data_IF_735484421212
#
_entry.id   IF_735484421212
#
_cell.length_a   1.000
_cell.length_b   1.000
_cell.length_c   1.000
_cell.angle_alpha   90.00
_cell.angle_beta   90.00
_cell.angle_gamma   90.00
#
_symmetry.space_group_name_H-M   'P 1'
#
loop_
_entity.id
_entity.type
_entity.pdbx_description
1 polymer ?
#
# COMPACT_ATOMS: atom_id res chain seq x y z
N UNK A 1 0.48 17.98 -11.01
CA UNK A 1 -0.28 19.22 -10.48
C UNK A 1 -1.38 19.11 -9.93
N UNK A 2 -1.12 19.26 -8.52
CA UNK A 2 -2.95 19.25 -7.77
C UNK A 2 -3.01 20.84 -7.98
N UNK A 3 -4.41 21.03 -8.48
CA UNK A 3 -4.74 22.18 -8.44
C UNK A 3 -5.30 22.80 -6.77
N UNK A 4 -6.28 22.07 -6.17
CA UNK A 4 -6.41 22.53 -4.97
C UNK A 4 -6.15 21.36 -3.71
N UNK A 5 -5.83 21.11 -2.67
CA UNK A 5 -5.17 20.80 -1.63
C UNK A 5 -6.34 21.30 -0.20
N UNK A 6 -6.49 20.29 0.70
CA UNK A 6 -6.97 20.57 1.54
C UNK A 6 -5.97 20.51 2.96
N UNK A 7 -5.54 21.07 3.92
CA UNK A 7 -4.90 20.84 4.83
C UNK A 7 -5.24 21.11 6.10
N UNK A 8 -5.12 20.06 6.93
CA UNK A 8 -5.87 20.05 8.48
C UNK A 8 -4.54 20.03 9.51
N UNK A 9 -4.16 21.12 10.40
CA UNK A 9 -3.08 21.15 11.12
C UNK A 9 -3.31 21.06 12.84
N UNK A 10 -2.57 20.89 13.24
CA UNK A 10 -2.83 20.95 14.82
C UNK A 10 -1.48 21.38 15.93
N UNK A 11 -1.47 21.54 16.83
CA UNK A 11 -0.22 21.52 17.77
C UNK A 11 -0.61 21.66 19.06
N UNK A 12 0.29 20.79 20.27
CA UNK A 12 0.13 20.47 21.17
C UNK A 12 1.12 20.25 21.85
N UNK A 13 1.13 20.58 23.09
CA UNK A 13 2.24 20.63 24.17
C UNK A 13 1.96 19.91 25.43
N UNK A 14 2.95 19.18 25.99
CA UNK A 14 2.98 18.37 27.34
C UNK A 14 3.54 19.21 28.24
N UNK A 15 2.79 19.68 29.00
CA UNK A 15 3.24 20.79 30.10
C UNK A 15 3.28 22.10 29.34
N UNK A 16 3.17 23.61 29.31
CA UNK A 16 2.77 24.84 28.63
C UNK A 16 3.32 25.89 29.24
N UNK A 17 4.80 25.88 28.99
CA UNK A 17 5.72 25.40 28.31
C UNK A 17 6.30 23.76 28.24
N UNK A 18 6.55 23.10 27.46
CA UNK A 18 6.76 21.60 27.82
C UNK A 18 7.21 20.85 26.25
N UNK A 19 7.13 19.44 26.13
CA UNK A 19 7.51 18.68 24.76
C UNK A 19 6.75 18.76 24.20
N UNK A 20 6.83 19.52 22.73
CA UNK A 20 5.33 19.98 21.83
C UNK A 20 6.18 19.17 20.47
N UNK A 21 4.64 19.46 20.07
CA UNK A 21 4.79 18.67 18.28
C UNK A 21 3.65 19.81 17.41
N UNK A 22 4.32 20.46 16.18
CA UNK A 22 2.87 20.49 15.76
C UNK A 22 3.44 19.86 14.13
N UNK A 23 1.60 19.76 13.45
CA UNK A 23 1.59 18.68 12.59
C UNK A 23 0.57 19.07 11.43
N UNK A 24 0.77 18.41 10.08
CA UNK A 24 -0.36 18.79 9.54
C UNK A 24 -0.79 16.98 8.70
N UNK A 25 -2.20 17.48 8.25
CA UNK A 25 -2.43 16.74 6.93
C UNK A 25 -2.68 16.99 5.86
N UNK A 26 -1.88 17.11 4.51
CA UNK A 26 -2.43 17.24 3.20
C UNK A 26 -3.52 16.04 2.71
N UNK A 27 -4.28 16.64 1.94
CA UNK A 27 -5.42 15.95 1.65
C UNK A 27 -5.73 16.53 0.08
N UNK A 28 -6.22 15.52 -1.10
CA UNK A 28 -6.64 16.10 -2.36
C UNK A 28 -8.08 16.69 -2.12
N UNK A 29 -8.93 17.05 -3.61
CA UNK A 29 -9.84 17.19 -3.56
C UNK A 29 -11.01 16.56 -2.95
N UNK A 30 -10.78 15.26 -2.59
CA UNK A 30 -12.14 14.15 -2.23
C UNK A 30 -11.52 13.98 -0.88
N UNK A 31 -10.68 14.82 -0.30
CA UNK A 31 -10.31 14.17 1.14
C UNK A 31 -9.63 13.25 1.65
N UNK A 32 -8.83 12.55 0.22
CA UNK A 32 -7.95 11.56 0.60
C UNK A 32 -6.70 11.91 1.18
N UNK A 33 -5.72 11.64 2.13
CA UNK A 33 -4.70 12.01 2.70
C UNK A 33 -3.34 11.67 1.95
N UNK A 34 -2.80 13.07 1.32
CA UNK A 34 -1.65 12.83 0.43
C UNK A 34 -0.44 12.81 0.74
N UNK A 35 -0.39 13.49 2.39
CA UNK A 35 0.72 13.61 2.90
C UNK A 35 0.52 14.00 4.25
N UNK A 36 1.49 13.54 5.59
CA UNK A 36 1.22 13.93 6.87
C UNK A 36 2.37 14.24 7.42
N UNK A 37 3.08 14.81 8.38
CA UNK A 37 3.92 15.20 9.37
C UNK A 37 3.80 15.95 10.60
N UNK A 38 4.42 15.34 11.56
CA UNK A 38 4.84 15.92 12.77
C UNK A 38 6.07 16.13 12.86
N UNK A 39 6.33 17.77 13.43
CA UNK A 39 7.47 18.51 13.71
C UNK A 39 7.73 18.07 15.58
N UNK A 40 8.66 17.59 16.36
CA UNK A 40 8.51 17.38 17.58
C UNK A 40 9.51 18.72 17.96
N UNK A 41 8.82 19.01 19.20
CA UNK A 41 10.03 20.28 19.49
C UNK A 41 10.36 20.02 20.79
N UNK A 42 11.31 20.30 21.52
CA UNK A 42 11.81 19.53 22.92
C UNK A 42 11.24 20.73 23.88
N UNK A 43 11.33 21.85 23.75
CA UNK A 43 10.57 22.47 24.70
C UNK A 43 10.08 24.29 24.00
N UNK A 44 8.31 23.65 23.63
CA UNK A 44 7.56 25.00 23.36
C UNK A 44 6.05 25.43 24.18
N UNK A 45 5.46 26.72 24.04
CA UNK A 45 4.20 26.23 24.17
C UNK A 45 3.30 25.93 23.65
N UNK A 46 1.98 25.70 23.41
CA UNK A 46 0.73 25.24 22.73
C UNK A 46 0.94 26.31 21.27
N UNK A 47 1.01 27.59 21.50
CA UNK A 47 0.21 28.12 20.64
C UNK A 47 1.84 28.06 19.43
N UNK A 48 3.27 28.00 19.95
CA UNK A 48 4.22 27.95 19.31
C UNK A 48 4.28 26.54 18.20
N UNK A 49 3.32 25.56 19.24
CA UNK A 49 3.48 23.99 17.54
C UNK A 49 2.45 24.31 17.33
N UNK A 50 1.80 24.97 17.37
CA UNK A 50 0.24 25.30 16.47
C UNK A 50 0.99 25.82 15.27
N UNK A 51 0.94 27.11 15.41
CA UNK A 51 1.89 27.79 14.48
C UNK A 51 2.86 27.09 13.44
N UNK A 52 4.07 26.29 14.49
CA UNK A 52 4.91 25.37 13.86
C UNK A 52 4.12 24.33 13.00
N UNK A 53 3.27 23.83 13.21
CA UNK A 53 2.46 23.10 12.29
C UNK A 53 1.88 23.67 10.98
N UNK A 54 1.32 24.74 11.61
CA UNK A 54 0.94 25.72 9.76
C UNK A 54 1.93 25.90 9.41
N UNK A 55 2.71 26.50 9.97
CA UNK A 55 4.21 26.87 8.96
C UNK A 55 5.10 25.61 8.07
N UNK A 56 4.96 24.28 9.13
CA UNK A 56 5.18 23.37 7.92
C UNK A 56 4.26 22.88 7.32
N UNK A 57 3.02 22.76 7.21
CA UNK A 57 2.08 22.65 6.52
C UNK A 57 2.44 23.82 4.85
N UNK A 58 2.37 25.10 4.86
CA UNK A 58 2.76 25.92 3.97
C UNK A 58 4.05 25.42 3.61
N UNK A 59 4.72 25.29 4.03
CA UNK A 59 6.09 25.06 3.23
C UNK A 59 6.02 23.54 2.77
N UNK A 60 4.76 22.72 2.74
CA UNK A 60 4.69 21.24 1.77
C UNK A 60 3.89 21.99 1.24
N UNK A 61 3.23 22.88 0.88
CA UNK A 61 1.93 23.19 -0.12
C UNK A 61 2.62 23.84 -0.75
N UNK A 62 3.60 25.22 -0.69
CA UNK A 62 4.50 25.16 -1.79
C UNK A 62 5.48 24.61 -2.63
N UNK A 63 6.02 23.06 -1.62
CA UNK A 63 6.64 22.35 -2.38
C UNK A 63 5.80 21.28 -3.14
N UNK A 64 4.82 21.22 -3.45
CA UNK A 64 3.77 20.51 -4.14
C UNK A 64 3.48 21.03 -5.31
N UNK A 65 3.48 22.93 -5.22
CA UNK A 65 3.34 23.38 -6.30
C UNK A 65 1.77 23.79 -6.21
N UNK A 66 1.03 23.57 -5.27
CA UNK A 66 -0.41 23.95 -5.13
C UNK A 66 -0.88 25.27 -5.34
N UNK A 67 -2.10 25.75 -6.05
CA UNK A 67 -2.43 26.62 -6.22
C UNK A 67 -3.51 27.43 -5.54
N UNK A 68 -4.24 26.61 -4.81
CA UNK A 68 -5.16 26.95 -3.85
C UNK A 68 -4.94 25.91 -2.80
N UNK A 69 -5.10 26.37 -1.50
CA UNK A 69 -5.09 25.97 -0.47
C UNK A 69 -6.12 26.25 0.61
N UNK A 70 -6.88 25.42 1.63
CA UNK A 70 -7.87 25.30 2.18
C UNK A 70 -7.72 24.55 3.61
N UNK A 71 -7.23 25.91 4.41
CA UNK A 71 -6.37 25.05 6.25
C UNK A 71 -7.61 25.12 7.03
N UNK A 72 -7.83 23.84 7.88
CA UNK A 72 -9.01 23.57 8.66
C UNK A 72 -7.92 23.55 10.20
N UNK A 73 -8.08 24.08 11.26
CA UNK A 73 -7.40 24.09 12.27
C UNK A 73 -8.42 24.19 13.57
N UNK A 74 -8.43 23.68 14.56
CA UNK A 74 -9.30 23.44 15.80
C UNK A 74 -8.65 24.96 16.81
N UNK A 75 -7.38 25.50 16.41
CA UNK A 75 -6.59 26.95 17.44
C UNK A 75 -7.64 28.06 16.54
N UNK A 76 -8.28 28.35 17.70
CA UNK A 76 -9.24 29.80 17.01
C UNK A 76 -8.20 30.71 17.01
N UNK A 77 -7.33 30.98 18.27
CA UNK A 77 -6.68 32.09 18.37
C UNK A 77 -5.80 32.05 16.75
N UNK A 78 -5.12 31.11 16.33
CA UNK A 78 -4.08 31.39 15.23
C UNK A 78 -5.24 31.45 13.79
N UNK A 79 -6.31 30.62 13.79
CA UNK A 79 -7.22 31.07 13.12
C UNK A 79 -7.34 32.30 12.68
N UNK A 80 -7.93 33.04 14.02
CA UNK A 80 -8.43 34.81 13.69
C UNK A 80 -6.79 35.56 13.71
N UNK A 81 -6.02 35.42 13.98
CA UNK A 81 -4.23 35.71 13.78
C UNK A 81 -4.10 36.04 12.53
N UNK A 82 -4.44 34.72 11.90
CA UNK A 82 -3.85 34.51 10.18
C UNK A 82 -5.14 35.19 9.15
N UNK A 83 -6.05 35.64 9.67
CA UNK A 83 -7.01 36.26 8.87
C UNK A 83 -7.12 37.71 9.32
N UNK A 84 -6.42 38.55 10.24
CA UNK A 84 -5.84 39.89 10.78
C UNK A 84 -6.97 40.13 11.60
N UNK A 85 -7.85 39.17 12.21
CA UNK A 85 -8.91 39.44 13.36
C UNK A 85 -8.12 39.74 14.70
N UNK A 86 -7.47 39.17 14.84
CA UNK A 86 -6.19 39.46 16.15
C UNK A 86 -4.94 39.96 15.77
N UNK A 87 -4.43 40.41 16.90
CA UNK A 87 -2.91 41.23 16.87
C UNK A 87 -1.82 40.01 17.70
N UNK A 88 -0.68 39.62 16.74
CA UNK A 88 0.38 39.09 17.48
C UNK A 88 0.82 39.52 18.37
N UNK A 89 0.98 39.56 19.46
CA UNK A 89 1.81 40.38 20.48
C UNK A 89 2.82 39.44 21.36
N UNK A 90 3.36 38.24 20.98
CA UNK A 90 4.50 37.56 21.17
C UNK A 90 5.45 37.55 20.41
N UNK A 91 6.93 38.08 20.31
CA UNK A 91 7.78 38.11 19.90
C UNK A 91 8.04 36.52 19.04
N UNK A 92 8.31 35.57 19.53
CA UNK A 92 8.35 34.63 18.99
C UNK A 92 7.18 33.62 18.10
N UNK A 93 5.99 34.24 18.21
CA UNK A 93 4.85 33.94 17.62
C UNK A 93 5.38 34.81 16.41
N UNK A 94 5.18 35.91 16.61
CA UNK A 94 5.54 37.14 15.37
C UNK A 94 6.41 36.53 14.22
N UNK A 95 7.37 36.13 14.60
CA UNK A 95 8.26 35.39 13.77
C UNK A 95 7.67 34.49 12.76
N UNK A 96 7.18 33.66 13.19
CA UNK A 96 6.51 32.35 12.81
C UNK A 96 5.19 32.51 11.94
N UNK A 97 4.27 33.81 12.34
CA UNK A 97 3.71 34.22 11.74
C UNK A 97 4.03 35.24 10.74
N UNK A 98 4.92 35.50 10.72
CA UNK A 98 5.19 36.45 9.35
C UNK A 98 5.81 35.65 8.42
N UNK A 99 6.63 34.23 8.74
CA UNK A 99 6.67 32.78 7.99
C UNK A 99 5.53 32.66 7.13
N UNK A 100 4.02 32.17 7.79
CA UNK A 100 3.12 32.20 7.53
C UNK A 100 2.85 32.56 6.62
N UNK A 101 2.61 33.94 6.95
CA UNK A 101 1.62 35.23 5.95
C UNK A 101 2.49 35.24 4.79
N UNK A 102 3.95 35.24 4.76
CA UNK A 102 5.12 35.34 3.80
C UNK A 102 4.47 34.38 2.80
N UNK A 103 4.78 32.85 3.07
CA UNK A 103 3.97 31.23 2.58
C UNK A 103 2.85 31.73 1.88
N UNK A 104 1.56 32.29 2.63
CA UNK A 104 0.50 32.33 2.04
C UNK A 104 0.63 33.21 0.94
N UNK A 105 1.06 34.20 0.60
CA UNK A 105 1.17 35.25 -1.00
C UNK A 105 1.76 34.01 -2.15
N UNK A 106 2.46 32.46 -2.06
CA UNK A 106 2.36 31.89 -3.30
C UNK A 106 1.49 31.27 -3.57
N UNK A 107 -0.07 31.37 -2.81
CA UNK A 107 -1.14 30.83 -3.39
C UNK A 107 -1.89 31.70 -4.19
N UNK A 108 -2.34 30.90 -5.26
CA UNK A 108 -3.39 31.68 -5.85
C UNK A 108 -5.05 32.49 -4.87
N UNK A 109 -5.31 31.45 -4.41
CA UNK A 109 -6.15 31.40 -3.13
C UNK A 109 -5.85 30.66 -2.01
N UNK A 110 -6.53 30.92 -1.03
CA UNK A 110 -6.35 30.19 -0.09
C UNK A 110 -7.27 30.96 1.15
N UNK A 111 -7.93 29.89 2.26
CA UNK A 111 -8.77 30.09 3.30
C UNK A 111 -8.19 29.31 4.53
N UNK A 112 -8.46 29.77 5.74
CA UNK A 112 -7.97 29.15 7.04
C UNK A 112 -9.59 29.11 7.64
N UNK A 113 -10.03 28.23 7.91
CA UNK A 113 -11.23 28.27 8.83
C UNK A 113 -11.04 27.38 10.04
N UNK A 114 -11.59 27.52 11.57
CA UNK A 114 -11.57 26.75 12.50
C UNK A 114 -12.44 25.88 12.68
N UNK A 115 -12.05 24.77 12.76
CA UNK A 115 -13.07 23.45 13.01
C UNK A 115 -12.95 22.44 14.31
N UNK A 116 -14.24 22.20 14.79
CA UNK A 116 -14.19 21.89 16.02
C UNK A 116 -13.08 20.39 16.19
N UNK A 117 -12.54 20.10 17.41
CA UNK A 117 -11.72 19.17 17.38
C UNK A 117 -11.54 17.55 17.16
N UNK A 118 -13.01 17.04 17.23
CA UNK A 118 -13.75 16.06 16.93
C UNK A 118 -13.58 15.68 15.15
N UNK A 119 -13.26 16.99 14.47
CA UNK A 119 -12.82 16.96 12.89
C UNK A 119 -11.36 16.49 12.68
N UNK A 120 -10.74 17.13 13.81
CA UNK A 120 -8.65 17.17 13.48
C UNK A 120 -8.51 16.09 13.99
N UNK A 121 -8.90 14.88 14.41
CA UNK A 121 -8.53 14.30 15.10
C UNK A 121 -7.00 12.85 14.54
N UNK A 122 -7.08 13.10 12.99
CA UNK A 122 -5.74 12.76 12.10
C UNK A 122 -4.26 13.81 12.64
N UNK A 123 -4.42 14.88 12.68
CA UNK A 123 -4.06 15.85 13.06
C UNK A 123 -3.36 15.89 14.70
N UNK A 124 -4.22 15.68 15.25
CA UNK A 124 -4.22 15.74 16.81
C UNK A 124 -3.72 14.10 16.91
N UNK A 125 -3.79 13.46 16.40
CA UNK A 125 -2.89 11.74 16.55
C UNK A 125 -1.60 11.88 16.41
N UNK A 126 -1.12 12.56 15.10
CA UNK A 126 0.38 13.05 15.20
C UNK A 126 1.20 13.48 15.82
N UNK A 127 0.29 15.00 16.20
CA UNK A 127 0.95 15.66 17.97
C UNK A 127 1.04 14.55 18.79
N UNK A 128 0.20 13.91 19.07
CA UNK A 128 0.53 12.75 20.26
C UNK A 128 1.75 12.29 20.16
N UNK A 129 1.78 11.59 19.24
CA UNK A 129 2.52 10.39 18.58
C UNK A 129 4.04 11.26 18.40
N UNK A 130 4.37 12.24 17.88
CA UNK A 130 5.45 13.08 17.97
C UNK A 130 6.41 13.66 19.49
N UNK A 131 4.99 13.88 20.03
CA UNK A 131 5.52 13.96 21.26
C UNK A 131 6.21 12.97 22.39
N UNK A 132 5.12 12.21 22.33
CA UNK A 132 5.23 10.50 23.24
C UNK A 132 6.47 10.01 22.83
N UNK A 133 6.82 10.40 21.18
CA UNK A 133 8.24 9.63 20.84
C UNK A 133 9.61 10.01 20.77
N UNK A 134 9.15 11.92 20.87
CA UNK A 134 10.13 12.59 21.05
C UNK A 134 10.70 12.48 20.04
N UNK A 135 10.42 12.96 18.67
CA UNK A 135 11.37 12.79 17.66
C UNK A 135 9.88 13.40 16.49
N UNK A 136 10.57 13.32 15.30
CA UNK A 136 9.68 13.93 14.35
C UNK A 136 9.27 12.55 13.70
N UNK A 137 7.64 12.78 12.88
CA UNK A 137 7.07 12.12 12.17
C UNK A 137 6.66 12.21 10.45
N UNK A 138 7.07 11.47 9.70
CA UNK A 138 6.62 11.57 8.45
C UNK A 138 6.18 10.74 7.69
N UNK A 139 4.44 10.79 7.31
CA UNK A 139 3.63 9.57 6.71
C UNK A 139 3.47 10.19 5.24
N UNK A 140 3.94 9.46 4.81
CA UNK A 140 3.79 9.74 2.94
C UNK A 140 2.47 8.68 2.20
N UNK A 141 1.63 9.44 1.69
CA UNK A 141 0.18 8.73 1.15
C UNK A 141 1.08 7.94 -0.05
N UNK A 142 -0.14 6.25 -0.48
CA UNK A 142 0.15 5.66 -0.88
C UNK A 142 0.82 6.21 -2.28
N UNK A 143 0.76 7.30 -2.76
CA UNK A 143 1.30 7.51 -3.95
C UNK A 143 2.49 7.64 -4.08
N UNK A 144 3.01 8.30 -3.26
CA UNK A 144 4.55 8.35 -3.21
C UNK A 144 5.11 7.34 -2.61
N UNK A 145 4.92 5.86 -2.24
CA UNK A 145 4.90 4.74 -2.05
C UNK A 145 5.43 4.34 -3.52
N UNK A 146 5.16 4.95 -4.12
CA UNK A 146 5.16 4.58 -6.08
C UNK A 146 6.13 5.06 -6.43
N UNK A 147 6.53 6.13 -5.91
CA UNK A 147 7.81 6.77 -6.66
C UNK A 147 9.20 6.81 -6.31
N UNK A 148 9.17 5.65 -4.87
CA UNK A 148 10.48 5.36 -4.38
C UNK A 148 10.07 3.40 -4.74
N UNK A 149 9.21 2.97 -5.95
CA UNK A 149 8.88 1.95 -5.61
C UNK A 149 10.11 1.39 -7.30
N UNK A 150 11.04 0.19 -6.98
CA UNK A 150 11.30 0.25 -8.48
C UNK A 150 10.86 -0.52 -9.19
N UNK A 151 10.63 -0.20 -10.85
CA UNK A 151 10.31 -0.53 -12.07
C UNK A 151 10.43 -2.03 -12.04
N UNK A 152 9.24 -2.56 -11.69
CA UNK A 152 9.34 -4.33 -11.67
C UNK A 152 9.00 -4.88 -12.77
N UNK A 153 9.78 -6.05 -13.74
CA UNK A 153 9.66 -7.04 -14.55
C UNK A 153 9.10 -7.98 -13.84
N UNK A 154 7.74 -8.63 -14.06
CA UNK A 154 7.14 -9.19 -13.68
C UNK A 154 6.99 -10.53 -14.28
N UNK A 155 7.37 -12.00 -14.10
CA UNK A 155 6.96 -13.13 -14.45
C UNK A 155 6.06 -13.46 -13.85
N UNK A 156 5.03 -14.18 -14.63
CA UNK A 156 3.54 -14.86 -14.22
C UNK A 156 3.56 -16.27 -14.44
N UNK A 157 3.06 -17.01 -13.36
CA UNK A 157 3.14 -18.96 -13.85
C UNK A 157 1.52 -18.95 -13.41
N UNK A 158 1.19 -19.44 -14.45
CA UNK A 158 -0.48 -19.78 -14.58
C UNK A 158 -0.89 -21.43 -14.90
N UNK A 159 -2.24 -21.89 -14.61
CA UNK A 159 -2.84 -23.03 -15.65
C UNK A 159 -3.65 -23.24 -15.40
N UNK A 160 -4.42 -21.94 -15.42
CA UNK A 160 -5.99 -21.81 -15.43
C UNK A 160 -6.56 -20.55 -15.81
N UNK A 161 -7.45 -20.17 -15.19
CA UNK A 161 -8.66 -18.67 -15.78
C UNK A 161 -7.89 -17.34 -15.97
N UNK A 162 -6.51 -17.24 -15.11
CA UNK A 162 -5.76 -16.13 -15.44
C UNK A 162 -6.68 -15.18 -14.30
N UNK A 163 -7.62 -14.51 -14.19
CA UNK A 163 -8.24 -13.67 -13.48
C UNK A 163 -7.25 -12.91 -12.68
N UNK A 164 -6.31 -13.17 -11.65
CA UNK A 164 -5.51 -12.44 -10.86
C UNK A 164 -4.61 -11.66 -11.91
N UNK A 165 -4.13 -12.59 -12.93
CA UNK A 165 -3.24 -11.80 -13.85
C UNK A 165 -3.67 -11.18 -14.93
N UNK A 166 -4.71 -10.87 -15.26
CA UNK A 166 -5.45 -9.67 -15.79
C UNK A 166 -6.23 -8.76 -15.14
N UNK A 167 -6.39 -8.88 -13.81
CA UNK A 167 -6.38 -7.81 -13.07
C UNK A 167 -5.09 -6.97 -12.55
N UNK A 168 -3.90 -7.41 -12.45
CA UNK A 168 -2.55 -6.88 -12.06
C UNK A 168 -1.95 -5.67 -13.35
N UNK A 169 -2.51 -6.98 -14.49
CA UNK A 169 -2.11 -6.56 -15.72
C UNK A 169 -3.05 -4.82 -16.20
N UNK A 170 -4.18 -4.68 -15.81
CA UNK A 170 -5.44 -3.82 -15.58
C UNK A 170 -4.41 -2.45 -14.70
N UNK A 171 -4.20 -3.10 -13.60
CA UNK A 171 -3.70 -2.05 -12.80
C UNK A 171 -2.28 -1.29 -13.14
N UNK A 172 -1.58 -2.10 -13.98
CA UNK A 172 -0.16 -1.85 -14.49
C UNK A 172 -0.34 -0.90 -15.82
N UNK A 173 -1.47 -1.02 -16.80
CA UNK A 173 -2.14 -0.47 -18.09
C UNK A 173 -2.84 1.09 -17.42
N UNK A 174 -2.79 0.99 -15.68
CA UNK A 174 -3.57 2.20 -15.30
C UNK A 174 -2.95 2.89 -15.05
N UNK A 175 -1.41 2.90 -15.06
CA UNK A 175 -0.22 3.41 -13.90
C UNK A 175 -0.86 3.48 -12.46
N UNK A 176 -1.32 2.38 -11.59
CA UNK A 176 -1.89 2.17 -10.44
C UNK A 176 -0.79 0.81 -9.69
N UNK A 177 0.31 0.82 -10.75
CA UNK A 177 1.39 -0.46 -10.26
C UNK A 177 2.21 -0.32 -11.46
N UNK A 178 3.32 0.13 -10.78
CA UNK A 178 5.38 0.91 -11.62
C UNK A 178 5.60 -0.93 -11.83
N UNK A 179 4.99 -1.67 -12.77
CA UNK A 179 5.90 -2.69 -13.20
C UNK A 179 5.69 -3.02 -15.02
N UNK A 180 6.19 -3.74 -15.24
CA UNK A 180 5.85 -4.65 -16.43
C UNK A 180 5.35 -6.10 -16.50
N UNK A 181 4.67 -6.67 -17.63
CA UNK A 181 4.77 -8.31 -17.71
C UNK A 181 5.49 -8.56 -18.22
N UNK A 182 6.96 -8.96 -17.89
CA UNK A 182 7.56 -9.86 -19.11
C UNK A 182 7.60 -11.18 -19.69
N UNK A 183 7.04 -11.73 -18.63
CA UNK A 183 6.91 -13.08 -19.76
C UNK A 183 5.60 -13.69 -18.77
N UNK A 184 5.57 -14.37 -19.34
CA UNK A 184 3.99 -15.35 -18.66
C UNK A 184 4.25 -16.52 -19.00
N UNK A 185 4.45 -17.97 -18.35
CA UNK A 185 4.60 -19.35 -18.50
C UNK A 185 3.09 -20.18 -18.35
N UNK A 186 2.49 -20.36 -18.99
CA UNK A 186 1.54 -21.42 -18.89
C UNK A 186 2.06 -23.58 -18.75
N UNK A 187 1.34 -23.53 -17.90
CA UNK A 187 1.63 -25.09 -18.02
C UNK A 187 0.55 -26.08 -18.67
N UNK A 188 -0.70 -25.24 -19.26
CA UNK A 188 -1.59 -25.69 -19.80
C UNK A 188 -1.42 -24.84 -21.33
N UNK A 189 -1.60 -25.76 -22.42
CA UNK A 189 -1.98 -24.94 -23.98
C UNK A 189 -3.39 -23.92 -24.05
N UNK A 190 -4.03 -24.71 -23.30
CA UNK A 190 -5.85 -24.36 -23.90
C UNK A 190 -6.27 -24.41 -22.61
N UNK A 191 -5.99 -22.65 -22.37
CA UNK A 191 -6.78 -22.79 -21.16
C UNK A 191 -7.61 -20.96 -21.27
N UNK A 192 -8.81 -20.52 -20.61
CA UNK A 192 -9.30 -19.35 -21.05
C UNK A 192 -7.77 -18.13 -20.19
N UNK A 193 -7.17 -18.54 -19.50
CA UNK A 193 -5.79 -17.89 -19.26
C UNK A 193 -5.12 -17.61 -20.08
N UNK A 194 -4.82 -18.26 -20.64
CA UNK A 194 -3.92 -18.59 -22.00
C UNK A 194 -4.62 -17.48 -23.35
N UNK A 195 -5.85 -17.60 -23.60
CA UNK A 195 -6.50 -16.67 -24.69
C UNK A 195 -6.58 -15.10 -23.74
N UNK A 196 -7.00 -15.01 -22.75
CA UNK A 196 -6.56 -13.86 -22.19
C UNK A 196 -5.30 -13.38 -22.26
N UNK A 197 -4.05 -13.62 -22.33
CA UNK A 197 -2.69 -13.26 -22.38
C UNK A 197 -2.59 -13.24 -23.78
N UNK A 198 -3.07 -13.80 -24.55
CA UNK A 198 -2.69 -13.48 -26.30
C UNK A 198 -3.77 -12.55 -26.78
N UNK A 199 -4.80 -11.98 -26.46
CA UNK A 199 -5.76 -11.32 -26.40
C UNK A 199 -5.22 -9.94 -26.38
N UNK A 200 -4.45 -9.91 -24.81
CA UNK A 200 -3.66 -8.92 -24.35
C UNK A 200 -2.29 -8.52 -24.83
N UNK A 201 -2.11 -8.95 -25.49
CA UNK A 201 -0.81 -9.30 -26.36
C UNK A 201 1.00 -9.10 -25.60
N UNK A 202 1.03 -10.20 -24.36
CA UNK A 202 1.75 -10.05 -23.92
C UNK A 202 2.50 -11.30 -24.16
N UNK A 203 3.90 -11.18 -23.61
CA UNK A 203 4.41 -12.71 -24.49
C UNK A 203 4.53 -13.44 -23.02
N UNK A 204 3.61 -14.32 -24.04
CA UNK A 204 3.68 -16.14 -23.49
C UNK A 204 4.54 -17.31 -23.64
N UNK A 205 4.63 -18.06 -22.91
CA UNK A 205 5.35 -19.55 -23.24
C UNK A 205 4.32 -20.47 -22.61
N UNK A 206 4.34 -21.66 -23.59
CA UNK A 206 3.69 -22.88 -23.01
C UNK A 206 4.79 -23.77 -22.77
N UNK A 207 4.85 -24.01 -21.07
CA UNK A 207 5.52 -25.05 -20.42
C UNK A 207 4.82 -26.37 -20.22
N UNK A 208 4.39 -27.26 -20.20
CA UNK A 208 3.73 -28.14 -19.97
C UNK A 208 3.96 -29.11 -19.71
N UNK A 209 3.50 -29.71 -17.77
CA UNK A 209 4.33 -30.32 -17.20
C UNK A 209 4.23 -31.98 -18.14
N UNK A 210 3.26 -32.38 -18.48
CA UNK A 210 3.48 -33.81 -19.08
C UNK A 210 4.70 -33.77 -19.83
N UNK A 211 5.38 -32.58 -20.67
CA UNK A 211 6.38 -33.03 -21.77
C UNK A 211 7.91 -33.34 -20.77
N UNK A 212 7.60 -32.89 -19.62
CA UNK A 212 9.02 -33.36 -18.62
C UNK A 212 8.90 -34.32 -17.51
N UNK A 213 9.06 -35.38 -17.90
CA UNK A 213 8.84 -36.73 -16.85
C UNK A 213 9.60 -35.90 -15.23
N UNK A 214 10.83 -35.67 -15.65
CA UNK A 214 11.74 -35.29 -14.47
C UNK A 214 11.29 -33.58 -13.92
N UNK A 215 11.18 -33.73 -12.96
CA UNK A 215 10.53 -32.46 -12.19
C UNK A 215 11.56 -31.31 -12.13
N UNK A 216 13.13 -32.13 -12.75
CA UNK A 216 14.23 -31.04 -12.45
C UNK A 216 14.37 -30.38 -13.57
N UNK A 217 14.20 -31.18 -15.00
CA UNK A 217 14.45 -30.74 -16.32
C UNK A 217 12.40 -29.41 -16.48
N UNK A 218 11.79 -29.80 -16.09
CA UNK A 218 10.66 -29.34 -16.11
C UNK A 218 11.08 -27.60 -15.28
N UNK A 219 11.31 -27.62 -14.16
CA UNK A 219 11.93 -26.58 -12.79
C UNK A 219 12.80 -25.81 -14.18
N UNK A 220 14.29 -26.38 -14.46
CA UNK A 220 15.06 -26.10 -15.34
C UNK A 220 14.70 -25.05 -16.38
N UNK A 221 14.01 -25.56 -17.14
CA UNK A 221 13.00 -24.80 -18.73
C UNK A 221 12.15 -23.88 -18.12
N UNK A 222 11.41 -23.61 -16.75
CA UNK A 222 10.38 -22.51 -16.00
C UNK A 222 12.13 -21.36 -15.72
N UNK A 223 12.80 -21.53 -14.63
CA UNK A 223 13.97 -20.66 -14.28
C UNK A 223 14.51 -20.56 -15.11
N UNK A 224 15.45 -20.74 -16.85
CA UNK A 224 15.86 -20.53 -17.74
C UNK A 224 15.28 -19.16 -18.71
N UNK A 225 13.45 -19.43 -18.41
CA UNK A 225 12.91 -18.46 -19.27
C UNK A 225 12.31 -17.19 -18.43
N UNK A 226 12.43 -17.13 -16.94
CA UNK A 226 12.21 -16.24 -16.04
C UNK A 226 13.47 -15.29 -16.42
N UNK A 227 14.49 -16.01 -16.36
CA UNK A 227 16.02 -15.58 -15.90
C UNK A 227 16.43 -14.52 -17.10
N UNK A 228 15.96 -15.11 -18.64
CA UNK A 228 16.30 -14.60 -19.72
C UNK A 228 15.25 -13.55 -19.76
N UNK A 229 14.16 -13.66 -19.08
CA UNK A 229 13.85 -12.51 -18.80
C UNK A 229 13.73 -11.47 -18.26
N UNK A 230 14.69 -11.67 -17.45
CA UNK A 230 15.04 -10.70 -16.43
C UNK A 230 14.00 -10.38 -15.38
N UNK A 231 13.21 -11.22 -15.15
CA UNK A 231 11.97 -11.39 -14.04
C UNK A 231 12.83 -10.63 -12.80
N UNK A 232 12.02 -9.76 -11.69
CA UNK A 232 12.15 -9.48 -10.61
C UNK A 232 11.62 -10.00 -9.39
N UNK A 233 10.43 -10.42 -10.19
CA UNK A 233 9.54 -11.28 -8.89
C UNK A 233 8.65 -12.19 -9.73
N UNK A 234 8.67 -13.26 -9.70
CA UNK A 234 7.31 -14.32 -10.20
C UNK A 234 6.84 -14.38 -9.45
N UNK A 235 5.32 -14.37 -10.27
CA UNK A 235 3.80 -14.52 -9.47
C UNK A 235 2.81 -15.69 -10.27
N UNK A 236 3.01 -16.45 -8.94
CA UNK A 236 2.24 -17.58 -9.32
C UNK A 236 0.48 -17.31 -8.60
N UNK A 237 -0.52 -17.11 -10.05
CA UNK A 237 -1.88 -16.74 -10.08
C UNK A 237 -2.69 -18.27 -10.61
N UNK A 238 -2.57 -18.99 -9.85
CA UNK A 238 -2.94 -20.09 -9.83
C UNK A 238 -2.12 -21.25 -10.51
N UNK A 239 -1.18 -20.83 -10.32
CA UNK A 239 -0.05 -22.10 -10.76
C UNK A 239 -0.50 -23.67 -10.15
N UNK A 240 -0.76 -24.54 -10.65
CA UNK A 240 -0.85 -25.95 -10.39
C UNK A 240 -0.01 -27.29 -10.25
N UNK A 241 1.29 -26.58 -10.62
CA UNK A 241 2.50 -27.66 -10.89
C UNK A 241 4.02 -27.60 -9.27
N UNK A 242 3.75 -28.67 -9.18
CA UNK A 242 5.27 -28.14 -8.59
C UNK A 242 5.81 -27.79 -9.31
N UNK A 243 7.03 -27.26 -8.75
CA UNK A 243 8.85 -27.37 -9.20
C UNK A 243 9.60 -26.66 -8.55
N UNK A 244 10.59 -26.92 -9.14
CA UNK A 244 11.75 -26.39 -7.43
C UNK A 244 12.22 -24.92 -8.16
N UNK A 245 12.02 -24.13 -7.09
CA UNK A 245 12.59 -22.54 -7.45
C UNK A 245 14.10 -23.11 -7.02
N UNK A 246 14.53 -22.16 -8.07
CA UNK A 246 15.91 -22.08 -8.29
C UNK A 246 16.82 -20.82 -7.17
N UNK A 247 17.82 -20.95 -7.08
CA UNK A 247 18.50 -20.25 -5.81
C UNK A 247 18.69 -19.02 -5.75
N UNK A 248 18.56 -18.82 -7.38
CA UNK A 248 18.22 -17.00 -7.33
C UNK A 248 17.04 -16.48 -7.38
N UNK A 249 15.67 -17.38 -7.41
CA UNK A 249 14.81 -16.62 -7.13
C UNK A 249 14.43 -17.29 -6.04
N UNK A 250 14.80 -17.36 -4.46
CA UNK A 250 14.62 -17.47 -3.31
C UNK A 250 14.23 -16.29 -2.63
N UNK A 251 13.28 -16.10 -2.37
CA UNK A 251 12.31 -14.66 -1.83
C UNK A 251 11.97 -14.23 -3.00
N UNK A 252 11.29 -14.47 -3.85
CA UNK A 252 11.43 -13.33 -5.43
C UNK A 252 10.43 -14.20 -6.38
N UNK A 253 9.40 -15.43 -5.39
CA UNK A 253 8.63 -15.90 -5.85
C UNK A 253 7.16 -15.90 -4.90
N UNK A 254 6.39 -15.23 -5.57
CA UNK A 254 5.03 -15.19 -4.53
C UNK A 254 3.69 -16.27 -4.80
N UNK A 255 2.78 -16.38 -4.22
CA UNK A 255 1.85 -17.39 -4.75
C UNK A 255 0.57 -16.17 -3.91
N UNK A 256 -0.89 -16.73 -4.26
CA UNK A 256 -1.86 -16.26 -3.40
C UNK A 256 -2.94 -17.29 -3.33
N UNK A 257 -2.65 -17.53 -2.20
CA UNK A 257 -3.66 -18.60 -2.10
C UNK A 257 -4.83 -18.20 -0.98
N UNK A 258 -5.93 -18.99 -1.70
CA UNK A 258 -7.75 -18.51 -1.22
C UNK A 258 -8.12 -19.04 -0.20
N UNK A 259 -7.26 -19.13 0.73
CA UNK A 259 -7.45 -19.14 2.12
C UNK A 259 -6.77 -18.24 2.92
N UNK A 260 -6.98 -18.04 4.76
CA UNK A 260 -6.32 -17.84 5.73
C UNK A 260 -5.19 -18.52 5.97
N UNK A 261 -3.94 -18.85 5.52
CA UNK A 261 -2.64 -19.78 5.86
C UNK A 261 -2.38 -19.77 7.56
N UNK A 262 -2.19 -20.59 8.19
CA UNK A 262 -1.71 -21.80 7.81
C UNK A 262 -3.06 -22.54 7.18
N UNK A 263 -4.27 -22.09 7.39
CA UNK A 263 -5.52 -22.92 7.49
C UNK A 263 -5.97 -23.11 5.36
N UNK A 264 -6.39 -24.61 5.78
CA UNK A 264 -6.84 -24.64 4.63
C UNK A 264 -5.78 -24.59 3.35
N UNK A 265 -4.33 -25.15 3.48
CA UNK A 265 -3.17 -24.59 2.81
C UNK A 265 -2.77 -26.17 2.41
N UNK A 266 -1.79 -26.68 1.18
CA UNK A 266 -1.07 -27.41 0.99
C UNK A 266 -1.67 -28.15 -0.03
N UNK A 267 -1.21 -29.62 -0.13
CA UNK A 267 -1.43 -30.23 -1.22
C UNK A 267 -2.67 -30.52 -1.89
N UNK A 268 -3.71 -30.58 -2.80
CA UNK A 268 -4.95 -30.44 -3.04
C UNK A 268 -5.59 -29.24 -2.30
N UNK A 269 -5.57 -28.39 -1.86
CA UNK A 269 -6.03 -27.14 -1.28
C UNK A 269 -6.10 -25.93 -2.40
N UNK A 270 -6.71 -26.58 -3.50
CA UNK A 270 -6.59 -25.42 -4.55
C UNK A 270 -8.19 -24.91 -5.69
N UNK A 271 -7.97 -23.40 -5.68
CA UNK A 271 -9.32 -23.36 -6.84
C UNK A 271 -10.76 -23.88 -5.46
N UNK A 272 -11.76 -24.01 -6.05
CA UNK A 272 -12.59 -24.67 -5.75
C UNK A 272 -12.67 -25.60 -4.43
N UNK A 273 -12.04 -26.50 -4.37
CA UNK A 273 -11.53 -26.93 -3.13
C UNK A 273 -11.58 -26.65 -1.85
N UNK A 274 -10.86 -25.15 -1.78
CA UNK A 274 -10.52 -24.29 -0.58
C UNK A 274 -12.01 -24.04 -0.12
N UNK A 275 -12.70 -23.49 -0.88
CA UNK A 275 -13.77 -22.71 -0.57
C UNK A 275 -14.65 -23.76 0.01
N UNK A 276 -15.56 -25.15 -0.37
CA UNK A 276 -15.59 -26.14 -0.40
C UNK A 276 -15.33 -26.56 0.94
N UNK A 277 -13.93 -26.88 1.52
CA UNK A 277 -13.62 -27.12 2.80
C UNK A 277 -13.74 -26.33 3.98
N UNK A 278 -13.62 -24.58 3.78
CA UNK A 278 -13.60 -24.07 4.46
C UNK A 278 -15.84 -23.87 4.85
N UNK A 279 -16.22 -23.81 3.70
CA UNK A 279 -17.94 -23.95 3.86
C UNK A 279 -17.77 -25.33 5.04
N UNK A 280 -17.36 -26.34 4.39
CA UNK A 280 -17.81 -27.79 5.35
C UNK A 280 -17.36 -27.95 6.45
N UNK A 281 -16.24 -27.07 7.23
CA UNK A 281 -15.97 -26.79 8.47
C UNK A 281 -16.53 -26.24 9.28
N UNK A 282 -17.06 -24.84 8.82
CA UNK A 282 -18.28 -24.33 8.93
C UNK A 282 -18.02 -22.92 9.13
N UNK A 283 -16.80 -22.30 8.70
CA UNK A 283 -16.27 -21.34 9.19
C UNK A 283 -16.82 -19.82 8.64
N UNK A 284 -16.66 -18.75 10.22
CA UNK A 284 -17.27 -17.69 9.45
C UNK A 284 -16.84 -16.85 8.95
N UNK A 285 -15.39 -16.84 8.54
CA UNK A 285 -14.05 -15.91 8.38
C UNK A 285 -13.89 -16.80 7.49
N UNK A 286 -13.37 -16.28 6.01
CA UNK A 286 -12.12 -16.79 4.94
C UNK A 286 -11.59 -15.70 4.52
N UNK A 287 -10.85 -16.24 3.59
CA UNK A 287 -10.16 -14.59 3.29
C UNK A 287 -9.02 -15.36 2.27
N UNK A 288 -7.94 -14.99 1.94
CA UNK A 288 -6.71 -14.88 0.96
C UNK A 288 -5.10 -14.59 1.35
N UNK A 289 -4.64 -14.99 0.91
CA UNK A 289 -3.11 -14.71 1.91
C UNK A 289 -2.16 -14.75 0.62
N UNK A 290 -0.95 -13.62 0.73
CA UNK A 290 -0.06 -13.60 -0.20
C UNK A 290 1.48 -14.10 0.46
N UNK A 291 2.46 -15.05 0.10
CA UNK A 291 2.98 -15.01 0.94
C UNK A 291 4.29 -15.49 -0.36
N UNK A 292 5.53 -16.08 0.36
CA UNK A 292 6.89 -15.88 -0.95
C UNK A 292 6.29 -17.51 -0.81
N UNK A 293 7.20 -18.33 -1.92
CA UNK A 293 6.62 -19.71 -2.04
C UNK A 293 8.41 -20.15 -1.26
N UNK A 294 8.04 -21.72 -0.68
CA UNK A 294 9.44 -22.51 -1.07
C UNK A 294 9.05 -23.65 -1.84
N UNK A 295 9.72 -24.65 -1.56
CA UNK A 295 9.54 -25.79 -2.43
C UNK A 295 8.67 -26.70 -1.79
N UNK A 296 7.83 -25.82 -0.71
CA UNK A 296 6.46 -26.52 0.28
C UNK A 296 5.36 -26.06 -0.28
N UNK A 297 4.32 -26.92 -0.27
CA UNK A 297 3.15 -25.98 -0.69
C UNK A 297 2.60 -25.19 0.52
N UNK A 298 2.63 -23.98 -0.26
CA UNK A 298 1.58 -23.18 1.17
C UNK A 298 2.26 -23.19 2.68
N UNK A 299 3.86 -23.37 2.79
CA UNK A 299 4.71 -23.40 3.89
C UNK A 299 5.61 -22.21 4.06
N UNK A 300 5.62 -21.24 3.18
CA UNK A 300 6.29 -20.18 3.01
C UNK A 300 6.01 -18.87 3.94
N UNK A 301 6.73 -17.93 3.91
CA UNK A 301 6.38 -16.71 5.11
C UNK A 301 5.52 -16.08 4.27
N UNK A 302 4.25 -15.86 4.94
CA UNK A 302 3.37 -14.60 4.69
C UNK A 302 3.31 -13.46 4.54
N UNK A 303 3.37 -12.45 3.89
CA UNK A 303 3.73 -11.22 2.97
C UNK A 303 2.43 -10.35 3.95
N UNK A 304 1.26 -11.04 2.94
CA UNK A 304 -0.20 -10.24 3.56
C UNK A 304 -1.66 -11.31 3.35
N UNK A 305 -2.34 -10.83 4.57
CA UNK A 305 -3.52 -11.52 4.66
C UNK A 305 -4.85 -10.53 4.54
N UNK A 306 -5.66 -11.21 3.95
CA UNK A 306 -7.15 -10.22 4.22
C UNK A 306 -8.49 -11.35 4.55
N UNK A 307 -9.23 -10.42 5.03
CA UNK A 307 -10.55 -11.70 5.06
C UNK A 307 -11.32 -10.99 4.88
N UNK A 308 -12.42 -11.91 4.68
CA UNK A 308 -14.14 -11.83 4.11
C UNK A 308 -14.89 -13.06 4.55
N UNK A 309 -16.01 -12.29 5.48
CA UNK A 309 -17.26 -13.07 5.84
C UNK A 309 -17.31 -14.07 5.11
N UNK A 310 -17.73 -15.42 5.81
CA UNK A 310 -18.57 -16.60 5.08
C UNK A 310 -20.00 -16.36 5.77
N UNK A 311 -21.01 -16.13 4.65
CA UNK A 311 -22.53 -16.45 4.52
C UNK A 311 -23.42 -17.44 5.52
N UNK A 312 -24.27 -17.94 5.97
CA UNK A 312 -24.38 -18.71 6.26
C UNK A 312 -25.44 -19.77 4.75
N UNK A 313 -25.42 -19.34 3.54
CA UNK A 313 -26.04 -19.44 2.83
C UNK A 313 -25.09 -19.56 1.37
N UNK A 314 -23.80 -19.23 1.50
CA UNK A 314 -22.56 -19.25 0.74
C UNK A 314 -22.40 -20.72 -0.01
N UNK A 315 -22.46 -20.64 -1.16
CA UNK A 315 -21.89 -21.65 -2.13
C UNK A 315 -20.43 -21.51 -2.21
N UNK A 316 -19.82 -22.63 -2.70
CA UNK A 316 -18.11 -22.53 -2.87
C UNK A 316 -17.99 -21.51 -3.85
N UNK A 317 -19.20 -21.34 -4.31
CA UNK A 317 -18.84 -20.12 -6.04
C UNK A 317 -18.87 -18.89 -5.28
N UNK A 318 -20.08 -18.46 -4.61
CA UNK A 318 -19.86 -17.35 -3.96
C UNK A 318 -19.22 -16.88 -3.07
N UNK A 319 -18.38 -17.77 -2.08
CA UNK A 319 -17.09 -17.34 -1.45
C UNK A 319 -16.49 -17.43 -2.09
N UNK A 320 -16.08 -18.02 -3.56
CA UNK A 320 -14.52 -17.70 -4.15
C UNK A 320 -14.62 -16.71 -4.90
N UNK A 321 -16.22 -15.46 -4.95
CA UNK A 321 -15.97 -14.34 -5.78
C UNK A 321 -15.94 -13.70 -4.33
N UNK A 322 -16.17 -13.79 -3.49
CA UNK A 322 -15.60 -12.55 -2.07
C UNK A 322 -14.62 -12.69 -1.79
N UNK A 323 -13.56 -14.00 -1.50
CA UNK A 323 -12.01 -13.84 -1.74
C UNK A 323 -11.39 -13.76 -2.72
N UNK A 324 -12.11 -13.56 -3.97
CA UNK A 324 -11.59 -13.00 -5.58
C UNK A 324 -11.10 -11.45 -5.35
N UNK A 325 -12.52 -10.60 -4.46
CA UNK A 325 -12.23 -9.09 -4.30
C UNK A 325 -11.00 -8.81 -3.34
N UNK A 326 -10.86 -9.70 -2.42
CA UNK A 326 -9.74 -9.75 -1.71
C UNK A 326 -8.35 -10.18 -1.83
N UNK A 327 -8.34 -11.05 -2.87
CA UNK A 327 -7.27 -11.25 -3.63
C UNK A 327 -6.71 -10.22 -4.68
N UNK A 328 -7.89 -9.49 -5.38
CA UNK A 328 -7.81 -8.58 -6.04
C UNK A 328 -6.97 -7.56 -5.08
N UNK A 329 -6.78 -7.04 -3.94
CA UNK A 329 -6.52 -6.20 -3.21
C UNK A 329 -5.04 -6.33 -2.80
N UNK A 330 -5.16 -7.33 -1.98
CA UNK A 330 -4.09 -8.12 -1.36
C UNK A 330 -3.23 -8.17 -2.46
N UNK A 331 -2.98 -8.80 -3.53
CA UNK A 331 -1.60 -9.44 -4.49
C UNK A 331 -0.80 -7.99 -4.97
N UNK A 332 -2.03 -6.84 -5.22
CA UNK A 332 -1.16 -5.19 -6.02
C UNK A 332 -0.53 -5.25 -4.23
N UNK A 333 -1.01 -5.53 -3.19
CA UNK A 333 -0.49 -4.41 -1.88
C UNK A 333 0.97 -5.36 -1.53
N UNK A 334 1.34 -6.84 -2.06
CA UNK A 334 2.29 -7.54 -1.41
C UNK A 334 3.44 -6.90 -2.16
N UNK A 335 2.94 -7.16 -3.74
CA UNK A 335 3.60 -6.53 -4.95
C UNK A 335 4.40 -4.60 -4.71
N UNK A 336 3.58 -4.43 -4.05
CA UNK A 336 3.99 -2.60 -3.77
C UNK A 336 4.83 -2.47 -2.66
N UNK A 337 4.88 -3.77 -1.58
CA UNK A 337 5.84 -3.97 -0.95
C UNK A 337 7.07 -4.94 -1.26
N UNK A 338 7.22 -5.55 -1.93
CA UNK A 338 8.33 -6.21 -2.46
C UNK A 338 9.37 -5.10 -3.14
N UNK A 339 8.51 -3.95 -4.35
CA UNK A 339 8.80 -3.10 -5.48
C UNK A 339 9.30 -1.77 -4.30
N UNK A 340 9.20 -1.76 -3.05
CA UNK A 340 9.62 -0.81 -2.27
C UNK A 340 10.85 -1.04 -1.23
N UNK A 341 11.24 -2.06 -1.05
CA UNK A 341 12.28 -3.19 -0.37
C UNK A 341 11.97 -3.16 0.92
N UNK A 342 10.53 -3.19 1.43
CA UNK A 342 10.43 -2.99 2.33
C UNK A 342 9.43 -4.57 3.20
N UNK A 343 10.09 -5.35 2.36
CA UNK A 343 9.86 -7.19 2.80
C UNK A 343 11.42 -7.42 3.09
N UNK A 344 11.55 -7.71 4.76
CA UNK A 344 12.59 -8.91 5.40
C UNK A 344 12.13 -9.89 5.68
N UNK A 345 12.96 -11.10 4.98
CA UNK A 345 12.59 -12.58 5.99
C UNK A 345 13.33 -12.82 6.37
N UNK A 346 12.79 -13.56 7.60
CA UNK A 346 13.20 -13.74 8.85
C UNK A 346 12.94 -14.85 9.50
N UNK A 347 13.43 -15.98 8.80
CA UNK A 347 13.26 -17.58 9.05
C UNK A 347 11.80 -17.78 8.35
N UNK A 348 10.64 -18.04 9.07
CA UNK A 348 9.15 -17.97 8.15
C UNK A 348 8.44 -17.15 8.30
N UNK A 349 9.17 -15.76 8.64
CA UNK A 349 7.86 -14.77 8.68
C UNK A 349 8.86 -13.31 7.85
N UNK A 350 7.34 -12.80 7.35
CA UNK A 350 7.93 -10.90 7.05
C UNK A 350 8.00 -10.09 7.92
N UNK A 351 9.23 -9.11 7.55
CA UNK A 351 9.02 -7.91 9.02
C UNK A 351 8.94 -6.83 7.75
N UNK A 352 8.08 -6.19 7.66
CA UNK A 352 7.86 -4.82 6.93
C UNK A 352 8.10 -3.75 7.60
N UNK A 353 9.17 -3.17 7.19
CA UNK A 353 9.51 -1.82 7.29
C UNK A 353 9.19 -0.56 7.46
#
# INVERSE_FOLDING_TARGET
MVNTISIFTDGGSRGNPGPAAGAFVVCDENNNPLFSTAKFIPHATNNIAEYTGLLSALEKAVSLEAKNVKIYSDSELMVRQINGEYKVKNENLRQLYSQCVCLLENFSKWEIKHIPREKNTKADKLVNRAIDGRSDIEEKSPSEIDSQSNHLRLGFLISGGGRTLINIHELIKKKKLNAEISIVISSRSETAGVEKVKNAGLPLEIVRKKDFPEIGEFSKKIGDLLIKARVNLVLQAGWLCLWNIPKELENKVMNIHPALLPAFGGQGMWGHHVHEAVIKAGCKVSGCTVHFCTNEYDKGPIIVQRTCPVQDNDTPDTLAARVFEQECLAYPEAIRLFSSGRLFVQGNRVLTK
#
